data_IF_887667273972
#
_entry.id   IF_887667273972
#
_cell.length_a   1.000
_cell.length_b   1.000
_cell.length_c   1.000
_cell.angle_alpha   90.00
_cell.angle_beta   90.00
_cell.angle_gamma   90.00
#
_symmetry.space_group_name_H-M   'P 1'
#
loop_
_entity.id
_entity.type
_entity.pdbx_description
1 polymer ?
#
# COMPACT_ATOMS: atom_id res chain seq x y z
N UNK A 1 -14.36 22.10 -4.45
CA UNK A 1 -14.63 20.49 -3.91
C UNK A 1 -13.48 20.48 -3.11
N UNK A 2 -12.54 20.44 -2.15
CA UNK A 2 -11.54 19.84 -1.48
C UNK A 2 -11.15 18.08 -2.28
N UNK A 3 -10.29 17.83 -2.63
CA UNK A 3 -10.05 16.36 -2.97
C UNK A 3 -9.90 15.79 -1.68
N UNK A 4 -10.08 14.58 -2.10
CA UNK A 4 -10.44 13.46 -0.33
C UNK A 4 -9.11 13.02 -0.13
N UNK A 5 -8.45 12.95 -0.69
CA UNK A 5 -6.81 12.91 -0.68
C UNK A 5 -5.50 14.20 -1.14
N UNK A 6 -4.52 13.89 -1.03
CA UNK A 6 -3.25 14.80 -1.86
C UNK A 6 -2.57 13.92 -2.35
N UNK A 7 -1.78 14.24 -3.64
CA UNK A 7 -0.87 13.44 -4.53
C UNK A 7 0.25 14.21 -4.37
N UNK A 8 1.48 13.85 -3.91
CA UNK A 8 2.76 14.02 -3.81
C UNK A 8 2.97 15.11 -5.05
N UNK A 9 3.88 15.94 -5.55
CA UNK A 9 4.10 17.11 -6.92
C UNK A 9 4.33 15.94 -8.20
N UNK A 10 5.16 15.03 -7.35
CA UNK A 10 6.08 14.25 -8.27
C UNK A 10 5.20 13.19 -9.19
N UNK A 11 4.56 12.56 -8.19
CA UNK A 11 3.35 11.76 -8.53
C UNK A 11 2.52 12.25 -9.41
N UNK A 12 2.33 13.72 -9.85
CA UNK A 12 1.13 14.34 -10.21
C UNK A 12 1.17 13.92 -11.75
N UNK A 13 1.68 12.93 -12.41
CA UNK A 13 2.11 12.45 -13.67
C UNK A 13 0.76 11.06 -13.63
N UNK A 14 0.54 10.66 -12.79
CA UNK A 14 -0.48 9.28 -12.27
C UNK A 14 -2.05 10.04 -12.37
N UNK A 15 -2.19 11.76 -11.88
CA UNK A 15 -3.60 12.07 -11.93
C UNK A 15 -3.95 12.52 -13.17
N UNK A 16 -4.23 11.43 -13.96
CA UNK A 16 -4.88 11.53 -15.59
C UNK A 16 -5.89 10.96 -15.47
N UNK A 17 -6.87 11.07 -16.43
CA UNK A 17 -7.61 10.29 -16.46
C UNK A 17 -7.19 8.87 -16.70
N UNK A 18 -8.07 7.85 -16.65
CA UNK A 18 -7.50 6.02 -16.48
C UNK A 18 -7.49 5.92 -17.51
N UNK A 19 -8.93 6.16 -18.29
CA UNK A 19 -8.76 5.99 -19.72
C UNK A 19 -6.76 6.42 -20.67
N UNK A 20 -6.78 7.65 -20.43
CA UNK A 20 -5.55 8.04 -20.41
C UNK A 20 -4.24 7.87 -20.71
N UNK A 21 -4.12 7.13 -18.98
CA UNK A 21 -3.14 6.55 -18.56
C UNK A 21 -2.82 4.83 -18.89
N UNK A 22 -4.43 4.33 -19.92
CA UNK A 22 -4.17 3.25 -20.10
C UNK A 22 -3.71 2.69 -21.69
N UNK A 23 -4.52 3.96 -22.36
CA UNK A 23 -4.13 4.32 -23.95
C UNK A 23 -2.48 4.67 -24.17
N UNK A 24 -1.99 5.24 -23.16
CA UNK A 24 -0.65 5.54 -23.36
C UNK A 24 0.51 4.40 -23.32
N UNK A 25 -0.07 3.06 -22.43
CA UNK A 25 0.81 2.07 -22.30
C UNK A 25 0.08 0.64 -22.52
N UNK A 26 -0.21 0.78 -24.17
CA UNK A 26 -0.61 -0.26 -25.14
C UNK A 26 -0.05 -1.43 -24.53
N UNK A 27 0.89 -1.66 -24.54
CA UNK A 27 1.59 -2.82 -23.34
C UNK A 27 1.59 -3.41 -22.49
N UNK A 28 0.40 -3.36 -22.19
CA UNK A 28 0.00 -3.53 -20.87
C UNK A 28 -1.86 -4.33 -21.10
N UNK A 29 -2.19 -5.07 -20.75
CA UNK A 29 -3.88 -5.45 -20.69
C UNK A 29 -4.79 -5.18 -19.57
N UNK A 30 -3.79 -4.99 -18.40
CA UNK A 30 -4.56 -4.80 -17.47
C UNK A 30 -3.67 -4.07 -16.42
N UNK A 31 -4.23 -3.33 -14.99
CA UNK A 31 -3.87 -2.87 -14.10
C UNK A 31 -3.95 -3.01 -12.85
N UNK A 32 -2.90 -3.32 -12.20
CA UNK A 32 -3.11 -3.40 -10.67
C UNK A 32 -2.45 -2.33 -9.65
N UNK A 33 -3.68 -2.42 -8.43
CA UNK A 33 -2.71 -1.08 -7.54
C UNK A 33 -2.46 -1.02 -6.20
N UNK A 34 -1.51 -1.01 -5.31
CA UNK A 34 -1.49 -1.16 -3.80
C UNK A 34 -0.72 0.06 -3.28
N UNK A 35 -1.17 0.11 -1.57
CA UNK A 35 -0.98 1.15 -0.68
C UNK A 35 -0.21 0.44 0.52
N UNK A 36 0.64 0.91 0.26
CA UNK A 36 1.77 0.61 1.18
C UNK A 36 1.34 1.56 2.91
N UNK A 37 0.71 1.18 3.97
CA UNK A 37 0.67 2.27 4.95
C UNK A 37 1.37 1.91 6.25
N UNK A 38 2.11 2.90 6.87
CA UNK A 38 3.04 2.94 7.68
C UNK A 38 2.19 3.60 8.92
N UNK A 39 2.33 3.14 10.22
CA UNK A 39 1.24 3.02 11.65
C UNK A 39 1.51 4.54 11.88
N UNK A 40 2.04 5.52 11.33
CA UNK A 40 2.75 7.13 11.31
C UNK A 40 3.12 7.48 10.24
N UNK A 41 2.58 8.93 10.26
CA UNK A 41 2.68 9.97 9.46
C UNK A 41 4.25 10.13 8.95
N UNK A 42 4.68 10.13 7.71
CA UNK A 42 6.18 10.74 7.27
C UNK A 42 6.48 11.98 8.28
N UNK A 43 5.63 13.12 8.17
CA UNK A 43 5.52 13.93 8.72
C UNK A 43 6.18 14.48 10.24
N UNK A 44 7.38 14.30 10.29
CA UNK A 44 7.76 14.11 12.06
C UNK A 44 7.16 15.67 13.03
N UNK A 45 6.06 14.51 14.38
CA UNK A 45 5.44 15.87 15.26
C UNK A 45 6.52 16.12 16.00
N UNK A 46 6.02 17.25 16.87
CA UNK A 46 7.46 18.46 17.64
C UNK A 46 8.00 17.14 18.47
N UNK A 47 6.97 16.28 18.93
CA UNK A 47 7.81 15.07 20.58
C UNK A 47 8.55 14.30 20.14
N UNK A 48 8.38 13.95 18.33
CA UNK A 48 9.38 12.86 18.40
C UNK A 48 10.78 12.63 18.93
N UNK A 49 10.97 12.44 20.17
CA UNK A 49 12.09 11.96 20.70
C UNK A 49 12.77 10.82 20.12
N UNK A 50 14.33 10.66 20.28
CA UNK A 50 15.54 9.99 19.70
C UNK A 50 15.26 9.21 20.86
N UNK A 51 14.88 7.68 19.92
CA UNK A 51 14.15 6.47 20.52
C UNK A 51 12.64 5.88 19.83
N UNK A 52 12.09 6.55 19.13
CA UNK A 52 10.65 6.11 18.66
C UNK A 52 11.10 4.22 18.18
N UNK A 53 9.80 3.77 18.50
CA UNK A 53 9.92 2.33 17.85
C UNK A 53 10.31 1.86 16.52
N UNK A 54 10.87 1.23 15.64
CA UNK A 54 11.32 0.69 14.58
C UNK A 54 9.55 1.34 13.81
N UNK A 55 9.83 1.73 12.33
CA UNK A 55 8.70 1.74 11.85
C UNK A 55 7.72 0.15 11.46
N UNK A 56 6.41 0.17 11.61
CA UNK A 56 5.70 -0.78 11.14
C UNK A 56 4.65 0.03 10.07
N UNK A 57 4.22 -1.23 9.17
CA UNK A 57 3.70 -1.53 7.69
C UNK A 57 2.45 -2.48 8.12
N UNK A 58 1.39 -2.18 7.45
CA UNK A 58 0.22 -2.69 7.87
C UNK A 58 0.11 -3.72 6.77
N UNK A 59 0.15 -4.89 6.99
CA UNK A 59 0.02 -6.15 6.22
C UNK A 59 -1.22 -7.35 6.65
N UNK A 60 -2.08 -7.19 5.28
CA UNK A 60 -2.74 -8.49 5.43
C UNK A 60 -2.73 -9.64 4.83
N UNK A 61 -3.18 -10.92 5.63
CA UNK A 61 -2.88 -12.08 5.67
C UNK A 61 -4.04 -12.38 4.56
N UNK A 62 -3.92 -13.19 3.29
CA UNK A 62 -4.92 -13.99 2.48
C UNK A 62 -5.90 -14.91 3.10
N UNK A 63 -7.14 -14.79 2.63
CA UNK A 63 -7.96 -16.06 3.27
C UNK A 63 -7.48 -17.05 2.44
N UNK A 64 -7.25 -18.24 3.50
CA UNK A 64 -6.88 -19.48 2.55
C UNK A 64 -8.25 -20.45 2.00
N UNK A 65 -8.95 -19.77 1.10
CA UNK A 65 -10.06 -20.05 0.31
C UNK A 65 -9.58 -18.98 -1.19
N UNK A 66 -8.37 -17.69 -1.06
CA UNK A 66 -7.96 -17.72 -2.27
C UNK A 66 -7.33 -17.60 -2.85
N UNK A 67 -6.41 -17.18 -3.87
CA UNK A 67 -5.22 -17.44 -4.55
C UNK A 67 -3.86 -16.73 -3.56
N UNK A 68 -3.05 -17.91 -3.93
CA UNK A 68 -1.94 -17.81 -2.70
C UNK A 68 -1.86 -17.45 -0.91
N UNK A 69 -3.18 -18.84 -0.81
CA UNK A 69 -3.64 -18.58 0.47
C UNK A 69 -2.56 -18.53 1.68
N UNK A 70 -2.93 -17.45 2.66
CA UNK A 70 -1.43 -17.51 3.88
C UNK A 70 -0.97 -16.48 3.44
N UNK A 71 -0.39 -16.17 2.58
CA UNK A 71 0.64 -15.36 2.13
C UNK A 71 0.16 -13.93 2.51
N UNK A 72 1.34 -12.77 2.76
CA UNK A 72 1.07 -11.53 3.38
C UNK A 72 1.40 -10.57 2.30
N UNK A 73 0.68 -9.55 2.29
CA UNK A 73 0.81 -8.60 1.34
C UNK A 73 0.32 -7.39 1.58
N UNK A 74 0.42 -6.33 1.29
CA UNK A 74 0.25 -4.68 1.53
C UNK A 74 -1.44 -4.76 0.86
N UNK A 75 -2.46 -3.85 1.35
CA UNK A 75 -3.71 -3.74 0.12
C UNK A 75 -3.51 -3.37 -1.02
N UNK A 76 -4.12 -4.06 -2.15
CA UNK A 76 -4.06 -3.80 -3.40
C UNK A 76 -4.80 -4.67 -4.50
N UNK A 77 -5.54 -4.59 -4.76
CA UNK A 77 -6.27 -5.07 -6.36
C UNK A 77 -5.97 -4.72 -7.45
N UNK A 78 -7.38 -5.07 -8.54
CA UNK A 78 -7.28 -4.63 -9.90
C UNK A 78 -7.56 -2.88 -9.72
N UNK A 79 -7.08 -2.13 -10.90
CA UNK A 79 -7.22 -1.03 -11.15
C UNK A 79 -8.84 -1.47 -11.97
N UNK A 80 -9.64 -0.62 -11.93
CA UNK A 80 -11.22 -1.08 -12.66
C UNK A 80 -11.22 0.28 -13.80
N UNK A 81 -11.16 0.46 -14.97
CA UNK A 81 -11.77 1.76 -15.48
C UNK A 81 -12.74 2.95 -15.35
N UNK A 82 -14.16 1.45 -15.39
CA UNK A 82 -15.27 1.84 -15.64
C UNK A 82 -15.69 2.54 -13.80
N UNK A 83 -14.89 2.06 -12.82
CA UNK A 83 -15.07 2.74 -11.27
C UNK A 83 -14.14 3.77 -11.22
N UNK A 84 -12.74 3.65 -11.41
CA UNK A 84 -12.04 4.34 -10.81
C UNK A 84 -11.57 5.78 -11.84
N UNK A 85 -11.35 6.89 -11.65
CA UNK A 85 -11.68 7.87 -12.33
C UNK A 85 -9.90 8.27 -12.31
N UNK A 86 -8.83 7.96 -11.70
CA UNK A 86 -7.34 7.89 -12.14
C UNK A 86 -6.74 6.52 -11.60
N UNK A 87 -5.53 6.19 -12.20
CA UNK A 87 -4.87 4.87 -11.20
C UNK A 87 -5.17 5.12 -10.10
N UNK A 88 -4.81 6.38 -9.40
CA UNK A 88 -4.61 6.66 -7.79
C UNK A 88 -6.02 6.25 -7.56
N UNK A 89 -7.44 6.36 -7.74
CA UNK A 89 -8.67 6.31 -7.00
C UNK A 89 -8.71 4.91 -6.85
N UNK A 90 -7.83 3.98 -7.77
CA UNK A 90 -8.02 2.45 -7.52
C UNK A 90 -6.92 2.21 -6.35
N UNK A 91 -5.60 2.69 -6.08
CA UNK A 91 -4.95 2.99 -4.74
C UNK A 91 -6.37 3.19 -3.39
N UNK A 92 -6.89 3.99 -3.66
CA UNK A 92 -7.80 5.11 -2.67
C UNK A 92 -9.16 3.85 -2.24
N UNK A 93 -9.56 3.57 -3.59
CA UNK A 93 -10.98 2.33 -3.50
C UNK A 93 -10.15 0.81 -2.30
N UNK A 94 -9.10 0.27 -3.36
CA UNK A 94 -8.50 -0.96 -2.69
C UNK A 94 -8.28 -0.47 -1.42
N UNK A 95 -7.34 0.21 -0.77
CA UNK A 95 -7.31 0.20 0.59
C UNK A 95 -8.62 0.33 1.26
N UNK A 96 -9.46 1.65 1.49
CA UNK A 96 -10.75 1.60 1.50
C UNK A 96 -11.38 0.22 1.57
N UNK A 97 -11.65 -0.69 0.88
CA UNK A 97 -12.27 -1.97 0.39
C UNK A 97 -11.19 -3.05 1.63
N UNK A 98 -10.40 -3.14 1.93
CA UNK A 98 -9.55 -3.88 1.96
C UNK A 98 -9.31 -4.07 3.64
N UNK A 99 -9.38 -2.43 3.82
CA UNK A 99 -8.92 -2.26 5.37
C UNK A 99 -9.87 -1.62 6.27
N UNK A 100 -11.02 -1.26 5.59
CA UNK A 100 -11.47 0.03 5.97
C UNK A 100 -10.88 1.95 6.25
N UNK A 101 -10.08 1.66 6.07
CA UNK A 101 -9.14 3.07 6.22
C UNK A 101 -9.26 3.96 4.85
N UNK A 102 -8.77 5.08 4.82
CA UNK A 102 -9.57 6.18 4.00
C UNK A 102 -8.24 6.60 3.52
N UNK A 103 -7.17 7.07 2.64
CA UNK A 103 -6.32 7.03 2.14
C UNK A 103 -6.52 8.95 2.08
N UNK A 104 -5.54 9.79 2.98
CA UNK A 104 -5.26 11.31 2.89
C UNK A 104 -4.37 11.55 2.07
N UNK A 105 -3.17 10.80 1.89
CA UNK A 105 -2.21 10.96 0.75
C UNK A 105 -1.64 10.31 0.72
N UNK A 106 -0.98 10.75 -0.53
CA UNK A 106 -0.33 9.80 -1.53
C UNK A 106 1.34 10.20 -1.99
N UNK A 107 2.28 9.72 -0.74
CA UNK A 107 3.70 9.79 -1.15
C UNK A 107 4.47 9.58 -1.93
N UNK A 108 4.81 8.32 -1.81
CA UNK A 108 5.85 7.69 -3.29
C UNK A 108 5.22 6.44 -4.16
N UNK A 109 6.11 6.98 -5.22
CA UNK A 109 5.71 5.47 -6.00
C UNK A 109 7.03 4.04 -5.30
N UNK A 110 6.70 2.94 -4.87
CA UNK A 110 7.63 1.90 -4.51
C UNK A 110 7.82 1.14 -5.78
N UNK A 111 6.97 0.66 -6.44
CA UNK A 111 7.32 -0.22 -7.60
C UNK A 111 6.19 0.08 -8.44
N UNK A 112 7.16 -0.73 -9.63
CA UNK A 112 5.86 -1.37 -10.86
C UNK A 112 6.14 -2.84 -11.24
N UNK A 113 5.75 -3.53 -11.08
CA UNK A 113 5.82 -5.01 -11.34
C UNK A 113 5.31 -5.32 -12.34
N UNK A 114 5.85 -6.16 -13.52
CA UNK A 114 5.33 -6.62 -14.79
C UNK A 114 5.22 -8.04 -14.76
N UNK A 115 4.09 -8.81 -14.79
CA UNK A 115 4.14 -9.92 -14.77
C UNK A 115 2.74 -10.44 -15.96
N UNK A 116 3.04 -11.87 -16.73
CA UNK A 116 2.27 -12.57 -17.37
C UNK A 116 1.26 -13.50 -16.59
N UNK A 117 -0.35 -12.92 -16.32
CA UNK A 117 -1.39 -13.84 -16.39
C UNK A 117 -1.90 -14.51 -16.77
N UNK A 118 -2.09 -15.65 -16.68
CA UNK A 118 -3.00 -16.89 -17.65
C UNK A 118 -4.34 -16.93 -16.93
N UNK A 119 -5.33 -15.92 -17.53
CA UNK A 119 -6.79 -16.08 -17.16
C UNK A 119 -7.34 -17.19 -17.65
N UNK A 120 -8.42 -17.66 -16.70
CA UNK A 120 -9.27 -19.30 -16.59
C UNK A 120 -9.60 -20.11 -18.08
N UNK A 121 -9.73 -18.74 -19.37
CA UNK A 121 -9.87 -19.17 -20.59
C UNK A 121 -8.53 -19.59 -21.22
N UNK A 122 -7.64 -19.57 -20.79
CA UNK A 122 -6.40 -19.64 -21.04
C UNK A 122 -5.26 -18.77 -22.28
N UNK A 123 -6.33 -17.47 -21.95
CA UNK A 123 -5.63 -16.01 -22.38
C UNK A 123 -4.43 -15.81 -21.33
N UNK A 124 -3.18 -15.44 -21.89
CA UNK A 124 -1.93 -14.69 -21.77
C UNK A 124 -2.41 -13.02 -21.29
N UNK A 125 -2.54 -12.60 -20.44
CA UNK A 125 -2.53 -10.89 -20.46
C UNK A 125 -1.09 -10.37 -19.87
N UNK A 126 -0.71 -9.59 -19.87
CA UNK A 126 0.53 -9.02 -19.99
C UNK A 126 -0.11 -7.78 -18.15
N UNK A 127 0.11 -8.09 -17.17
CA UNK A 127 -0.59 -6.76 -16.08
C UNK A 127 1.06 -6.29 -15.29
N UNK A 128 0.40 -4.88 -15.32
CA UNK A 128 1.29 -3.33 -14.63
C UNK A 128 0.80 -3.46 -13.29
N UNK A 129 1.55 -3.53 -12.12
CA UNK A 129 0.62 -3.42 -10.50
C UNK A 129 1.88 -1.89 -10.02
N UNK A 130 0.67 -1.50 -9.68
CA UNK A 130 1.68 0.13 -8.93
C UNK A 130 1.22 0.13 -7.63
N UNK A 131 2.52 0.06 -6.96
CA UNK A 131 2.32 0.47 -5.88
C UNK A 131 2.58 1.60 -4.76
N UNK A 132 2.52 2.25 -3.96
CA UNK A 132 2.72 3.74 -3.96
C UNK A 132 2.59 3.35 -1.81
N UNK A 133 3.88 4.59 -0.96
CA UNK A 133 3.38 4.71 0.07
C UNK A 133 2.09 5.45 0.38
N UNK A 134 1.66 5.44 1.21
CA UNK A 134 0.29 6.23 1.67
C UNK A 134 0.21 6.65 2.75
N UNK A 135 -0.23 7.57 3.60
CA UNK A 135 -1.11 8.07 4.33
C UNK A 135 -2.58 8.12 5.02
N UNK A 136 -2.87 7.45 5.77
CA UNK A 136 -4.40 7.89 6.21
C UNK A 136 -5.49 8.52 7.30
N UNK A 137 -6.34 9.19 6.56
CA UNK A 137 -6.64 9.75 7.58
C UNK A 137 -7.09 9.83 9.56
N UNK A 138 -7.47 7.72 9.38
CA UNK A 138 -7.70 7.03 10.84
C UNK A 138 -6.40 7.20 11.14
N UNK A 139 -5.22 7.84 10.76
CA UNK A 139 -3.87 7.56 11.76
C UNK A 139 -3.50 8.91 12.33
N UNK A 140 -4.82 10.06 12.12
CA UNK A 140 -4.46 11.13 12.20
C UNK A 140 -5.71 11.51 13.25
N UNK A 141 -5.75 11.71 14.26
CA UNK A 141 -7.03 12.94 15.32
C UNK A 141 -6.97 14.34 15.22
N UNK A 142 -7.79 15.00 14.68
CA UNK A 142 -7.62 16.47 14.53
C UNK A 142 -8.40 16.72 16.17
N UNK A 143 -7.82 17.38 17.17
CA UNK A 143 -8.07 18.09 18.21
C UNK A 143 -9.01 19.29 18.50
N UNK A 144 -9.53 19.29 19.71
CA UNK A 144 -10.47 20.46 19.85
C UNK A 144 -9.68 21.76 19.31
N UNK A 145 -8.46 22.13 19.48
CA UNK A 145 -7.56 23.65 19.23
C UNK A 145 -7.14 23.25 18.30
N UNK A 146 -7.27 22.54 17.03
CA UNK A 146 -7.12 22.82 15.57
C UNK A 146 -5.93 21.86 15.40
N UNK A 147 -5.55 21.31 16.45
CA UNK A 147 -3.71 21.04 16.37
C UNK A 147 -4.19 18.89 15.34
N UNK A 148 -3.27 18.47 15.23
CA UNK A 148 -3.43 17.11 14.51
C UNK A 148 -2.70 16.16 15.34
N UNK A 149 -3.10 15.09 15.72
CA UNK A 149 -2.01 13.97 16.29
C UNK A 149 -2.12 12.90 16.21
N UNK A 150 -1.04 12.12 16.15
CA UNK A 150 -0.95 10.73 15.91
C UNK A 150 -2.32 10.00 16.94
N UNK A 151 -2.28 8.91 15.83
CA UNK A 151 -3.81 8.28 16.74
C UNK A 151 -2.21 6.99 17.03
N UNK A 152 -2.57 6.21 18.28
CA UNK A 152 -1.66 5.18 18.89
C UNK A 152 -1.94 3.73 17.26
N UNK A 153 -1.27 3.22 17.47
CA UNK A 153 -1.16 2.16 16.47
C UNK A 153 -2.56 0.80 16.13
N UNK A 154 -2.37 0.83 17.78
CA UNK A 154 -3.77 -0.32 18.69
C UNK A 154 -5.18 0.10 18.37
N UNK A 155 -5.34 2.11 18.04
CA UNK A 155 -6.29 2.34 18.21
C UNK A 155 -6.55 2.85 16.70
N UNK A 156 -5.99 2.41 15.53
CA UNK A 156 -6.18 2.16 14.23
C UNK A 156 -7.21 1.34 13.74
N UNK A 157 -8.23 1.94 13.31
CA UNK A 157 -9.52 0.70 13.31
C UNK A 157 -9.78 -0.15 12.23
N UNK A 158 -8.41 -0.84 11.73
CA UNK A 158 -8.42 -1.84 10.50
C UNK A 158 -9.68 -2.51 10.50
N UNK A 159 -10.01 -2.65 9.40
CA UNK A 159 -11.77 -3.83 9.23
C UNK A 159 -11.10 -4.29 7.93
N UNK A 160 -11.08 -5.55 7.76
CA UNK A 160 -10.72 -6.87 6.50
C UNK A 160 -11.84 -7.09 5.98
N UNK A 161 -11.66 -6.99 4.97
CA UNK A 161 -12.77 -7.97 3.58
C UNK A 161 -12.80 -9.07 3.73
N UNK A 162 -13.67 -9.65 4.82
CA UNK A 162 -13.49 -11.49 5.03
C UNK A 162 -13.08 -12.24 3.90
N UNK A 163 -13.64 -12.11 2.79
CA UNK A 163 -13.79 -12.78 1.70
C UNK A 163 -12.28 -12.81 1.17
N UNK A 164 -11.52 -11.69 1.17
CA UNK A 164 -10.41 -12.11 0.55
C UNK A 164 -9.04 -12.09 1.66
N UNK A 165 -9.25 -11.21 2.78
CA UNK A 165 -8.25 -11.48 4.16
C UNK A 165 -8.87 -12.12 5.21
N UNK A 166 -7.91 -12.61 6.23
CA UNK A 166 -8.26 -13.20 7.28
C UNK A 166 -7.66 -12.89 8.28
N UNK A 167 -6.14 -11.76 8.51
CA UNK A 167 -5.84 -11.88 9.37
C UNK A 167 -5.49 -10.15 9.04
N UNK A 168 -4.51 -9.31 9.68
CA UNK A 168 -3.64 -8.59 9.74
C UNK A 168 -2.83 -8.44 10.64
N UNK A 169 -1.62 -7.57 10.28
CA UNK A 169 -0.43 -7.15 11.45
C UNK A 169 0.28 -5.34 10.96
N UNK A 170 0.76 -5.67 12.03
CA UNK A 170 1.85 -4.22 11.51
C UNK A 170 3.23 -4.92 12.01
N UNK A 171 3.74 -4.85 10.99
CA UNK A 171 5.14 -5.51 10.60
C UNK A 171 6.66 -4.58 10.63
N UNK A 172 7.28 -5.19 11.48
CA UNK A 172 8.52 -4.55 11.32
C UNK A 172 9.16 -4.88 10.33
N UNK A 173 10.48 -4.31 9.86
CA UNK A 173 11.36 -4.14 8.80
C UNK A 173 11.89 -5.75 9.26
N UNK A 174 12.84 -5.58 10.52
CA UNK A 174 13.70 -6.99 11.08
C UNK A 174 12.36 -8.51 10.51
N UNK A 175 11.60 -8.55 10.58
CA UNK A 175 10.73 -9.70 10.72
C UNK A 175 10.75 -9.83 9.18
N UNK A 176 9.84 -8.72 8.77
CA UNK A 176 9.73 -9.00 7.09
C UNK A 176 10.91 -9.84 6.51
N UNK A 177 11.79 -8.72 7.02
CA UNK A 177 13.38 -9.65 6.11
C UNK A 177 14.15 -10.83 6.37
N UNK A 178 13.35 -11.22 8.00
CA UNK A 178 14.21 -12.36 8.41
C UNK A 178 13.32 -13.59 7.84
N UNK A 179 11.54 -13.10 7.34
CA UNK A 179 10.74 -14.13 6.60
C UNK A 179 10.87 -14.41 5.67
N UNK A 180 11.81 -13.15 4.39
CA UNK A 180 11.97 -12.87 3.19
C UNK A 180 12.85 -13.73 3.02
N UNK A 181 14.42 -13.53 3.94
CA UNK A 181 15.60 -14.34 3.43
C UNK A 181 15.68 -15.96 3.88
N UNK A 182 14.49 -16.45 4.74
CA UNK A 182 14.72 -17.66 5.66
C UNK A 182 13.66 -18.48 4.83
N UNK A 183 12.47 -17.83 4.64
CA UNK A 183 11.02 -18.64 4.76
C UNK A 183 10.28 -19.28 5.49
N UNK A 184 11.17 -18.70 6.83
CA UNK A 184 10.46 -19.23 8.34
C UNK A 184 10.27 -18.21 9.66
N UNK A 185 10.06 -16.93 8.91
CA UNK A 185 9.72 -16.09 9.56
C UNK A 185 7.70 -15.86 9.97
N UNK A 186 7.29 -14.77 10.54
CA UNK A 186 6.19 -14.83 11.08
C UNK A 186 5.24 -14.35 9.73
N UNK A 187 5.98 -13.97 8.65
CA UNK A 187 5.65 -13.67 7.50
C UNK A 187 5.58 -14.86 5.95
N UNK A 188 4.55 -15.21 5.63
CA UNK A 188 4.72 -16.20 4.37
C UNK A 188 4.57 -15.63 3.26
N UNK A 189 5.60 -15.12 2.75
CA UNK A 189 5.98 -14.13 1.31
C UNK A 189 5.75 -15.41 0.62
N UNK A 190 5.18 -14.74 -0.89
CA UNK A 190 5.47 -15.43 -2.06
C UNK A 190 6.88 -15.73 -2.74
N UNK A 191 7.32 -16.80 -3.13
CA UNK A 191 8.30 -17.03 -4.04
C UNK A 191 8.85 -15.70 -4.64
N UNK A 192 9.76 -14.84 -4.86
CA UNK A 192 10.56 -13.78 -5.81
C UNK A 192 10.20 -14.41 -7.31
N UNK A 193 9.93 -15.07 -7.62
CA UNK A 193 9.46 -16.07 -9.01
C UNK A 193 8.51 -16.19 -9.08
N UNK A 194 7.56 -15.96 -7.84
CA UNK A 194 5.79 -15.67 -8.13
C UNK A 194 5.46 -14.41 -8.02
N UNK A 195 5.82 -14.19 -6.97
CA UNK A 195 5.61 -12.23 -6.96
C UNK A 195 6.59 -11.74 -6.17
N UNK A 196 7.43 -10.65 -5.98
CA UNK A 196 7.67 -9.63 -5.87
C UNK A 196 7.43 -9.28 -4.48
N UNK A 197 6.40 -9.32 -3.86
CA UNK A 197 5.74 -8.71 -2.79
C UNK A 197 6.91 -8.43 -1.60
N UNK A 198 7.86 -9.64 -1.35
CA UNK A 198 8.70 -9.29 -0.19
C UNK A 198 9.50 -8.40 -0.18
N UNK A 199 10.44 -8.13 -1.54
CA UNK A 199 11.32 -7.04 -1.78
C UNK A 199 10.35 -5.63 -1.89
N UNK A 200 9.45 -5.87 -2.49
CA UNK A 200 8.17 -4.01 -2.37
C UNK A 200 8.05 -3.53 -0.76
N UNK A 201 7.47 -4.73 0.09
CA UNK A 201 7.85 -4.40 1.10
C UNK A 201 9.28 -3.77 2.04
N UNK A 202 10.23 -4.36 1.94
CA UNK A 202 11.49 -4.51 2.14
C UNK A 202 11.55 -2.81 1.04
N UNK A 203 11.33 -2.61 0.49
CA UNK A 203 11.62 -1.42 -0.23
C UNK A 203 10.57 0.30 -0.08
N UNK A 204 9.97 -0.24 0.64
CA UNK A 204 8.54 0.44 1.21
C UNK A 204 8.93 1.39 2.23
N UNK A 205 9.81 0.18 3.05
CA UNK A 205 10.58 0.67 4.52
C UNK A 205 11.77 1.68 4.33
N UNK A 206 12.58 1.05 3.08
CA UNK A 206 13.44 2.27 2.57
C UNK A 206 13.18 3.33 2.67
N UNK A 207 11.95 3.59 1.54
CA UNK A 207 11.39 5.08 1.05
C UNK A 207 10.66 5.53 2.22
N UNK A 208 10.23 4.87 3.16
CA UNK A 208 9.41 5.78 3.92
C UNK A 208 10.75 6.02 5.06
N UNK A 209 11.83 5.53 5.17
CA UNK A 209 12.78 6.17 6.06
C UNK A 209 13.88 7.60 5.58
N UNK A 210 13.58 7.84 4.47
CA UNK A 210 14.10 8.53 3.24
C UNK A 210 12.87 9.54 3.63
N UNK A 211 11.88 9.67 3.52
CA UNK A 211 10.81 10.37 3.35
C UNK A 211 10.14 11.29 4.71
N UNK A 212 10.76 9.94 6.28
CA UNK A 212 10.79 11.18 7.55
C UNK A 212 12.21 11.83 7.47
N UNK A 213 13.18 11.65 7.09
CA UNK A 213 14.63 12.52 7.40
C UNK A 213 14.28 13.35 6.16
N UNK A 214 13.58 13.44 5.35
CA UNK A 214 13.76 15.18 3.98
C UNK A 214 12.43 15.71 4.76
N UNK A 215 11.48 15.30 5.54
CA UNK A 215 10.64 16.27 6.26
C UNK A 215 11.04 16.86 7.70
N UNK A 216 12.54 16.68 7.89
CA UNK A 216 13.48 16.82 8.82
C UNK A 216 13.99 18.44 8.51
N UNK A 217 14.00 18.36 7.11
CA UNK A 217 15.19 19.53 6.48
C UNK A 217 14.61 20.51 6.12
#
# INVERSE_FOLDING_TARGET
MIPRYTIAPHLEYFNVPFTDFIAARPEFDAFGVGGYIFERATTPLPTANAGSPPPRILLLQRALTDSMPGCWEGPGGAAEPDEDGTLLDGVVREVAEETGLHVSRILELVAVDVWMHTRRNGDRIRIAKYSFIVEVHEAMRQLADGTTQAVPVDEIPVRLEATEHQAFDWAIEEDVKYSFQTGKGKYQLPLPAVAHQGPNILRAFGLFTELQKGSLG
#
